data_IF_504901599348
#
_entry.id   IF_504901599348
#
_cell.length_a   1.000
_cell.length_b   1.000
_cell.length_c   1.000
_cell.angle_alpha   90.00
_cell.angle_beta   90.00
_cell.angle_gamma   90.00
#
_symmetry.space_group_name_H-M   'P 1'
#
loop_
_entity.id
_entity.type
_entity.pdbx_description
1 polymer ?
#
# COMPACT_ATOMS: atom_id res chain seq x y z
N UNK A 1 18.86 63.58 -15.72
CA UNK A 1 18.82 62.51 -15.29
C UNK A 1 17.33 61.68 -15.16
N UNK A 2 17.10 60.95 -15.74
CA UNK A 2 16.06 59.74 -15.26
C UNK A 2 16.30 58.70 -14.93
N UNK A 3 16.11 58.14 -14.04
CA UNK A 3 16.57 56.81 -13.47
C UNK A 3 15.03 55.76 -13.46
N UNK A 4 15.38 55.46 -14.51
CA UNK A 4 14.23 53.88 -14.83
C UNK A 4 14.05 53.07 -13.71
N UNK A 5 13.19 52.87 -12.76
CA UNK A 5 12.59 51.85 -12.08
C UNK A 5 11.85 50.75 -12.92
N UNK A 6 12.60 49.72 -12.99
CA UNK A 6 12.38 48.22 -13.83
C UNK A 6 11.92 47.41 -12.22
N UNK A 7 10.54 47.74 -13.18
CA UNK A 7 9.03 47.06 -12.00
C UNK A 7 9.53 45.24 -12.02
N UNK A 8 10.60 44.59 -11.51
CA UNK A 8 10.46 43.28 -10.81
C UNK A 8 8.79 42.79 -10.49
N UNK A 9 8.43 42.40 -11.41
CA UNK A 9 7.61 41.62 -10.85
C UNK A 9 8.04 40.26 -10.05
N UNK A 10 7.95 40.24 -9.25
CA UNK A 10 8.10 38.66 -8.74
C UNK A 10 6.79 37.97 -8.58
N UNK A 11 6.62 37.35 -9.42
CA UNK A 11 5.43 35.80 -9.43
C UNK A 11 6.20 35.42 -8.57
N UNK A 12 5.14 35.13 -7.27
CA UNK A 12 5.42 34.34 -6.18
C UNK A 12 4.42 33.27 -6.60
N UNK A 13 5.24 32.43 -7.54
CA UNK A 13 4.70 30.89 -7.69
C UNK A 13 4.14 30.43 -6.03
N UNK A 14 2.89 30.58 -5.64
CA UNK A 14 2.61 29.44 -4.94
C UNK A 14 2.72 28.29 -4.65
N UNK A 15 3.96 27.93 -4.67
CA UNK A 15 3.98 26.03 -4.10
C UNK A 15 3.01 25.66 -3.34
N UNK A 16 1.85 25.48 -3.69
CA UNK A 16 0.90 24.62 -3.25
C UNK A 16 1.88 23.56 -2.37
N UNK A 17 1.98 23.22 -1.78
CA UNK A 17 2.89 22.52 -0.96
C UNK A 17 1.78 21.38 0.13
N UNK A 18 1.41 20.74 -0.97
CA UNK A 18 0.84 19.24 -0.84
C UNK A 18 1.11 18.73 -0.07
N UNK A 19 0.82 18.92 1.43
CA UNK A 19 1.03 18.04 2.92
C UNK A 19 0.90 16.67 2.30
N UNK A 20 1.71 15.79 1.14
CA UNK A 20 1.78 14.49 1.74
C UNK A 20 1.73 14.15 3.00
N UNK A 21 0.12 13.07 3.54
CA UNK A 21 0.59 12.75 4.19
C UNK A 21 1.28 11.51 4.62
N UNK A 22 2.55 11.90 4.72
CA UNK A 22 3.25 10.33 4.83
C UNK A 22 3.05 9.74 5.86
N UNK A 23 2.90 8.84 6.37
CA UNK A 23 3.29 7.67 7.08
C UNK A 23 4.48 7.70 7.44
N UNK A 24 4.60 8.16 8.78
CA UNK A 24 6.18 7.74 8.93
C UNK A 24 7.01 6.60 8.66
N UNK A 25 7.97 7.59 7.84
CA UNK A 25 8.67 6.27 6.81
C UNK A 25 8.48 5.79 5.87
N UNK A 26 6.36 6.19 5.23
CA UNK A 26 6.78 5.43 3.53
C UNK A 26 6.13 6.77 3.13
N UNK A 27 6.75 7.31 2.04
CA UNK A 27 6.75 8.13 1.26
C UNK A 27 5.71 7.54 0.00
N UNK A 28 4.71 8.61 -0.33
CA UNK A 28 3.72 7.88 -1.55
C UNK A 28 4.42 8.42 -3.31
N UNK A 29 4.46 7.38 -4.08
CA UNK A 29 4.70 7.78 -5.51
C UNK A 29 3.82 8.73 -5.98
N UNK A 30 4.15 8.92 -7.06
CA UNK A 30 3.30 10.62 -7.60
C UNK A 30 3.42 9.70 -9.07
N UNK A 31 4.33 9.12 -9.86
CA UNK A 31 4.49 8.92 -10.73
C UNK A 31 3.57 7.67 -10.64
N UNK A 32 2.21 7.44 -11.64
CA UNK A 32 1.43 6.29 -11.91
C UNK A 32 2.22 5.38 -12.45
N UNK A 33 2.17 4.08 -12.58
CA UNK A 33 2.41 2.81 -12.77
C UNK A 33 2.37 2.84 -14.36
N UNK A 34 1.06 3.22 -14.60
CA UNK A 34 0.97 3.57 -16.27
C UNK A 34 1.70 4.73 -17.91
N UNK A 35 2.25 5.54 -16.67
CA UNK A 35 3.17 6.43 -17.05
C UNK A 35 4.12 6.31 -16.81
N UNK A 36 5.18 5.72 -15.92
CA UNK A 36 6.37 5.08 -15.39
C UNK A 36 6.79 4.37 -14.31
N UNK A 37 7.56 4.71 -14.19
CA UNK A 37 8.19 3.72 -12.31
C UNK A 37 7.72 4.46 -11.11
N UNK A 38 7.19 3.79 -9.98
CA UNK A 38 6.90 4.75 -9.02
C UNK A 38 8.32 5.02 -8.34
N UNK A 39 8.47 5.97 -7.59
CA UNK A 39 9.74 6.94 -7.60
C UNK A 39 10.45 6.24 -5.40
N UNK A 40 8.75 5.75 -5.16
CA UNK A 40 9.25 4.82 -3.67
C UNK A 40 8.60 3.71 -3.96
N UNK A 41 9.33 2.46 -3.68
CA UNK A 41 9.42 1.09 -3.36
C UNK A 41 9.72 0.53 -2.62
N UNK A 42 9.03 -0.15 -2.03
CA UNK A 42 9.58 -1.06 -0.67
C UNK A 42 9.21 -2.41 -0.81
N UNK A 43 9.63 -3.26 0.30
CA UNK A 43 9.37 -4.75 0.15
C UNK A 43 8.66 -4.98 1.28
N UNK A 44 7.70 -5.91 1.77
CA UNK A 44 6.65 -6.24 2.67
C UNK A 44 7.58 -7.08 3.42
N UNK A 45 7.70 -7.23 4.32
CA UNK A 45 8.34 -8.20 5.18
C UNK A 45 7.46 -8.35 6.55
N UNK A 46 7.00 -9.79 7.10
CA UNK A 46 6.35 -9.61 8.29
C UNK A 46 7.62 -10.40 9.59
N UNK A 47 6.90 -10.13 10.49
CA UNK A 47 8.20 -10.27 11.55
C UNK A 47 9.52 -11.58 12.10
N UNK A 48 8.66 -13.11 11.19
CA UNK A 48 9.00 -13.83 10.86
C UNK A 48 10.28 -13.79 9.85
N UNK A 49 10.35 -12.73 9.11
CA UNK A 49 11.42 -12.65 7.79
C UNK A 49 10.89 -13.02 6.70
N UNK A 50 9.39 -13.29 6.49
CA UNK A 50 8.77 -13.94 5.29
C UNK A 50 8.77 -12.41 4.34
N UNK A 51 9.11 -12.59 3.19
CA UNK A 51 8.59 -11.26 2.21
C UNK A 51 7.50 -11.79 1.36
N UNK A 52 7.03 -10.51 1.04
CA UNK A 52 5.68 -10.82 -0.01
C UNK A 52 6.53 -11.25 -1.60
N UNK A 53 6.22 -12.22 -2.27
CA UNK A 53 6.61 -12.49 -3.77
C UNK A 53 5.27 -11.41 -4.58
N UNK A 54 5.53 -11.29 -5.97
CA UNK A 54 4.73 -11.10 -7.01
C UNK A 54 3.33 -11.37 -6.84
N UNK A 55 2.69 -12.85 -6.25
CA UNK A 55 1.67 -13.39 -5.99
C UNK A 55 1.04 -12.75 -4.75
N UNK A 56 1.82 -12.11 -3.72
CA UNK A 56 1.44 -11.88 -2.95
C UNK A 56 1.62 -13.11 -1.48
N UNK A 57 2.56 -14.06 -2.35
CA UNK A 57 2.90 -15.33 -1.25
C UNK A 57 3.67 -15.07 -0.56
N UNK A 58 3.94 -15.55 0.99
CA UNK A 58 5.25 -15.63 1.61
C UNK A 58 6.13 -16.26 1.09
N UNK A 59 7.79 -15.61 1.32
CA UNK A 59 9.07 -16.98 0.62
C UNK A 59 10.22 -15.79 1.63
N UNK A 60 11.23 -16.74 1.63
CA UNK A 60 12.27 -16.14 2.00
C UNK A 60 13.66 -16.09 1.33
N UNK A 61 13.05 -16.75 -0.32
CA UNK A 61 14.02 -16.50 -1.61
C UNK A 61 13.97 -14.84 -1.91
N UNK A 62 15.36 -14.79 -1.89
CA UNK A 62 15.79 -12.80 -1.80
C UNK A 62 15.56 -12.89 -3.56
N UNK A 63 15.85 -14.01 -4.28
CA UNK A 63 15.37 -13.61 -6.33
C UNK A 63 13.53 -13.71 -6.29
N UNK A 64 12.87 -13.75 -5.27
CA UNK A 64 11.30 -13.45 -5.29
C UNK A 64 11.08 -12.44 -4.54
N UNK A 65 11.89 -11.82 -3.93
CA UNK A 65 10.65 -10.27 -3.18
C UNK A 65 9.79 -9.45 -4.30
N UNK A 66 8.98 -9.39 -3.92
CA UNK A 66 8.08 -8.11 -5.10
C UNK A 66 8.53 -6.72 -4.37
N UNK A 67 8.37 -6.23 -5.23
CA UNK A 67 8.30 -4.51 -5.08
C UNK A 67 6.92 -3.92 -4.91
N UNK A 68 6.93 -2.66 -3.86
CA UNK A 68 5.03 -2.00 -3.54
C UNK A 68 5.64 -1.24 -3.89
N UNK A 69 4.18 0.04 -4.47
CA UNK A 69 4.45 1.20 -4.19
C UNK A 69 2.93 1.83 -3.38
N UNK A 70 3.23 3.00 -2.94
CA UNK A 70 1.80 3.46 -1.95
C UNK A 70 1.28 4.80 -2.98
N UNK A 71 -0.20 5.05 -2.74
CA UNK A 71 -0.43 5.75 -3.62
C UNK A 71 -1.60 6.91 -2.60
N UNK A 72 -1.91 7.65 -2.62
CA UNK A 72 -2.71 8.42 -1.77
C UNK A 72 -4.06 8.06 -2.33
N UNK A 73 -5.31 7.46 -1.97
CA UNK A 73 -6.14 7.45 -2.55
C UNK A 73 -7.45 8.43 -2.49
N UNK A 74 -8.98 8.02 -2.05
CA UNK A 74 -9.63 9.42 -2.45
C UNK A 74 -10.16 9.45 -1.22
N UNK A 75 -10.03 8.66 -0.13
CA UNK A 75 -10.39 9.23 1.34
C UNK A 75 -8.92 9.47 2.09
N UNK A 76 -8.91 10.63 2.72
CA UNK A 76 -7.77 10.72 3.87
C UNK A 76 -7.36 9.67 4.69
N UNK A 77 -5.93 9.57 4.80
CA UNK A 77 -5.12 8.90 5.36
C UNK A 77 -5.42 7.55 4.77
N UNK A 78 -5.48 7.41 3.62
CA UNK A 78 -5.38 5.91 3.02
C UNK A 78 -5.10 5.87 2.01
N UNK A 79 -5.02 4.65 1.09
CA UNK A 79 -3.81 4.34 0.55
C UNK A 79 -4.30 3.38 -0.90
N UNK A 80 -3.95 3.55 -1.80
CA UNK A 80 -3.65 2.52 -2.88
C UNK A 80 -2.42 1.62 -2.85
N UNK A 81 -2.44 0.30 -2.51
CA UNK A 81 -1.63 -0.27 -2.63
C UNK A 81 -0.85 -1.09 -4.36
N UNK A 82 -0.13 -0.87 -4.66
CA UNK A 82 0.41 -1.26 -6.11
C UNK A 82 1.58 -2.54 -6.32
N UNK A 83 1.51 -3.74 -6.79
CA UNK A 83 2.63 -4.13 -6.53
C UNK A 83 3.35 -4.35 -7.94
N UNK A 84 4.94 -3.92 -7.69
CA UNK A 84 5.38 -3.01 -8.63
C UNK A 84 6.04 -3.98 -9.69
N UNK A 85 6.05 -5.18 -9.16
CA UNK A 85 6.87 -6.38 -9.60
C UNK A 85 5.46 -7.26 -10.77
N UNK A 86 4.27 -7.25 -10.48
CA UNK A 86 3.45 -8.32 -10.87
C UNK A 86 2.29 -6.71 -11.79
N UNK A 87 2.58 -5.78 -11.72
CA UNK A 87 2.41 -4.74 -12.11
C UNK A 87 0.43 -4.56 -11.85
N UNK A 88 0.16 -4.98 -10.37
CA UNK A 88 -0.94 -5.11 -10.45
C UNK A 88 -1.58 -4.25 -8.99
N UNK A 89 -2.62 -4.41 -8.67
CA UNK A 89 -3.03 -3.23 -7.74
C UNK A 89 -3.57 -4.10 -6.22
N UNK A 90 -3.53 -4.34 -5.22
CA UNK A 90 -4.31 -5.35 -4.36
C UNK A 90 -5.78 -4.63 -4.33
N UNK A 91 -6.23 -5.94 -4.06
CA UNK A 91 -7.93 -5.80 -3.52
C UNK A 91 -8.10 -6.99 -2.46
N UNK A 92 -9.30 -6.66 -2.03
CA UNK A 92 -9.85 -7.59 -0.89
C UNK A 92 -10.56 -8.53 -1.15
N UNK A 93 -10.57 -9.74 -0.65
CA UNK A 93 -11.67 -10.26 -0.91
C UNK A 93 -12.04 -10.61 0.35
N UNK A 94 -13.26 -10.37 1.52
CA UNK A 94 -13.46 -10.14 2.20
C UNK A 94 -14.48 -11.12 2.84
N UNK A 95 -13.98 -12.43 3.79
CA UNK A 95 -15.45 -13.36 3.96
C UNK A 95 -16.20 -12.85 5.55
N UNK A 96 -17.34 -13.38 4.85
CA UNK A 96 -18.25 -12.75 6.47
C UNK A 96 -17.98 -13.59 7.50
N UNK A 97 -16.56 -13.99 8.00
CA UNK A 97 -16.77 -15.22 8.60
C UNK A 97 -16.37 -14.67 9.96
N UNK A 98 -16.50 -15.96 11.43
CA UNK A 98 -16.23 -14.85 12.48
C UNK A 98 -14.39 -15.81 13.11
N UNK A 99 -13.64 -16.44 11.94
CA UNK A 99 -13.11 -17.14 12.42
C UNK A 99 -11.52 -15.87 12.28
N UNK A 100 -10.74 -16.14 13.07
CA UNK A 100 -9.65 -15.07 12.23
C UNK A 100 -8.89 -14.52 11.05
N UNK A 101 -9.09 -15.31 10.05
CA UNK A 101 -9.09 -15.37 9.17
C UNK A 101 -11.00 -14.84 8.57
N UNK A 102 -10.59 -13.76 7.53
CA UNK A 102 -11.27 -13.35 7.79
C UNK A 102 -11.73 -13.03 5.42
N UNK A 103 -10.69 -13.53 4.84
CA UNK A 103 -10.62 -13.23 3.67
C UNK A 103 -9.06 -12.81 3.17
N UNK A 104 -8.69 -12.71 1.51
CA UNK A 104 -7.59 -13.00 1.45
C UNK A 104 -7.90 -11.86 0.42
N UNK A 105 -6.16 -11.08 -0.35
CA UNK A 105 -5.53 -10.46 -0.72
C UNK A 105 -5.67 -10.90 -2.57
N UNK A 106 -6.23 -10.58 -3.41
CA UNK A 106 -6.02 -10.79 -4.75
C UNK A 106 -5.49 -9.26 -5.37
N UNK A 107 -4.76 -9.38 -6.64
CA UNK A 107 -4.49 -8.81 -7.76
C UNK A 107 -4.92 -8.45 -9.02
N UNK A 108 -5.71 -6.95 -8.73
CA UNK A 108 -6.31 -6.75 -10.13
C UNK A 108 -5.69 -5.50 -10.94
N UNK A 109 -5.88 -5.61 -12.54
CA UNK A 109 -5.11 -4.63 -12.90
C UNK A 109 -5.81 -3.05 -13.44
N UNK A 110 -7.48 -3.20 -12.90
CA UNK A 110 -7.05 -1.56 -12.95
C UNK A 110 -7.12 -1.18 -11.73
N UNK A 111 -6.99 0.26 -11.92
CA UNK A 111 -6.83 1.16 -10.22
C UNK A 111 -7.95 0.91 -9.56
N UNK A 112 -9.42 1.46 -10.66
CA UNK A 112 -10.35 1.87 -10.23
C UNK A 112 -11.05 0.41 -9.41
N UNK A 113 -10.64 -0.53 -9.24
CA UNK A 113 -11.05 -2.29 -8.34
C UNK A 113 -9.87 -2.58 -7.25
N UNK A 114 -9.19 -1.42 -7.31
CA UNK A 114 -8.28 -1.91 -5.98
C UNK A 114 -9.12 -0.99 -4.63
N UNK A 115 -8.52 -1.82 -3.25
CA UNK A 115 -9.39 -1.66 -2.62
C UNK A 115 -8.46 -0.52 -1.62
N UNK A 116 -8.94 0.33 -1.05
CA UNK A 116 -8.05 1.67 -0.02
C UNK A 116 -7.45 0.73 1.29
N UNK A 117 -6.25 0.98 1.47
CA UNK A 117 -5.88 0.65 2.63
C UNK A 117 -5.57 1.52 3.81
N UNK A 118 -5.78 1.68 5.06
CA UNK A 118 -5.23 2.43 6.14
C UNK A 118 -3.72 1.57 6.93
N UNK A 119 -2.82 2.52 6.83
CA UNK A 119 -1.21 2.14 7.17
C UNK A 119 -1.04 3.21 8.44
N UNK A 120 -0.57 2.38 9.49
CA UNK A 120 -0.44 3.11 10.99
C UNK A 120 0.67 2.44 11.17
N UNK A 121 2.15 2.93 11.47
CA UNK A 121 3.45 2.85 11.68
C UNK A 121 2.48 2.47 13.95
N UNK A 122 3.09 1.11 14.08
CA UNK A 122 3.27 0.56 15.45
C UNK A 122 4.14 0.94 16.41
N UNK A 123 5.80 0.73 15.58
CA UNK A 123 6.42 -0.04 16.58
C UNK A 123 7.94 0.67 15.60
N UNK A 124 8.74 1.75 15.66
CA UNK A 124 9.91 2.03 15.02
C UNK A 124 10.35 1.57 13.73
N UNK A 125 9.26 1.57 12.57
CA UNK A 125 9.16 0.92 11.37
C UNK A 125 8.74 0.02 11.19
N UNK A 126 7.68 -0.48 12.08
CA UNK A 126 6.86 -1.76 11.73
C UNK A 126 5.33 -0.87 11.66
N UNK A 127 4.45 -1.65 10.48
CA UNK A 127 3.41 -1.44 9.86
C UNK A 127 2.49 -1.88 10.34
N UNK A 128 0.83 -2.10 10.66
CA UNK A 128 -0.40 -2.41 9.77
C UNK A 128 -0.83 -1.72 8.87
N UNK A 129 -1.01 -2.84 7.76
CA UNK A 129 -1.80 -2.04 6.82
C UNK A 129 -3.62 -3.09 7.11
N UNK A 130 -4.47 -2.15 7.07
CA UNK A 130 -5.78 -2.41 7.26
C UNK A 130 -6.44 -1.94 5.72
N UNK A 131 -7.11 -3.07 5.88
CA UNK A 131 -8.24 -2.90 4.75
C UNK A 131 -9.30 -1.75 5.06
N UNK A 132 -9.50 -0.78 4.03
CA UNK A 132 -10.50 0.48 4.43
C UNK A 132 -12.11 -0.18 3.78
N UNK A 133 -13.14 0.65 4.46
CA UNK A 133 -14.32 0.35 4.03
C UNK A 133 -14.87 1.42 4.30
N UNK A 134 -16.28 1.53 3.66
CA UNK A 134 -16.94 2.75 3.76
C UNK A 134 -17.82 3.32 5.31
N UNK A 135 -17.34 2.21 6.16
CA UNK A 135 -17.83 1.79 7.70
C UNK A 135 -16.64 2.02 8.24
N UNK A 136 -15.89 2.68 7.92
CA UNK A 136 -14.37 2.66 9.14
C UNK A 136 -13.57 1.73 8.34
N UNK A 137 -12.82 1.64 9.63
CA UNK A 137 -11.13 0.36 9.72
C UNK A 137 -11.57 -0.38 10.56
N UNK A 138 -12.00 -1.89 9.91
CA UNK A 138 -12.34 -2.80 11.14
C UNK A 138 -11.02 -3.94 11.53
N UNK A 139 -11.35 -4.32 12.46
CA UNK A 139 -9.84 -4.69 13.41
C UNK A 139 -9.88 -6.18 12.42
N UNK A 140 -9.00 -5.76 10.64
CA UNK A 140 -9.05 -6.19 9.86
C UNK A 140 -7.42 -5.97 9.41
N UNK A 141 -6.50 -7.19 9.39
CA UNK A 141 -5.04 -6.78 8.95
C UNK A 141 -4.54 -7.67 7.80
N UNK A 142 -3.76 -7.50 7.05
CA UNK A 142 -2.81 -8.10 6.08
C UNK A 142 -1.72 -8.71 6.96
N UNK A 143 -1.86 -10.07 6.94
CA UNK A 143 -1.02 -10.82 7.42
C UNK A 143 -0.73 -12.74 7.07
N UNK A 144 0.88 -12.77 6.91
CA UNK A 144 1.34 -14.21 6.82
C UNK A 144 1.25 -15.10 8.14
N UNK A 145 0.63 -15.48 9.07
CA UNK A 145 0.20 -15.69 10.44
C UNK A 145 1.59 -17.24 10.08
N UNK A 146 2.22 -16.97 11.25
CA UNK A 146 3.62 -17.61 11.27
C UNK A 146 4.27 -18.10 9.71
N UNK A 147 4.13 -17.19 8.60
CA UNK A 147 4.51 -17.27 7.18
C UNK A 147 4.11 -18.33 6.40
N UNK A 148 2.55 -18.51 6.73
CA UNK A 148 0.99 -19.75 6.14
C UNK A 148 0.34 -18.48 5.26
N UNK A 149 0.42 -18.52 4.50
CA UNK A 149 -0.83 -17.72 4.20
C UNK A 149 -2.02 -18.02 3.33
N UNK A 150 -2.69 -17.70 2.59
CA UNK A 150 -4.48 -18.31 2.89
C UNK A 150 -4.60 -18.68 0.93
N UNK A 151 -5.16 -19.67 1.08
CA UNK A 151 -5.56 -20.39 -0.73
C UNK A 151 -6.23 -19.16 -0.88
N UNK A 152 -6.05 -18.85 -1.98
CA UNK A 152 -6.77 -17.64 -2.95
C UNK A 152 -7.78 -18.90 -3.74
N UNK A 153 -9.11 -18.92 -3.77
CA UNK A 153 -9.47 -19.54 -4.67
C UNK A 153 -9.61 -19.08 -6.09
N UNK A 154 -9.51 -17.87 -6.19
CA UNK A 154 -9.56 -17.72 -8.10
C UNK A 154 -8.59 -17.58 -8.52
N UNK A 155 -7.37 -18.16 -7.90
CA UNK A 155 -5.99 -18.48 -8.63
C UNK A 155 -5.84 -19.83 -8.47
N UNK A 156 -6.02 -20.75 -6.90
CA UNK A 156 -5.25 -21.80 -6.53
C UNK A 156 -3.95 -21.54 -5.79
N UNK A 157 -3.49 -20.30 -5.69
CA UNK A 157 -2.13 -19.87 -5.11
C UNK A 157 -2.35 -19.57 -3.50
N UNK A 158 -1.46 -19.83 -2.64
CA UNK A 158 -1.25 -19.25 -1.33
C UNK A 158 -1.00 -17.36 -1.52
N UNK A 159 -1.54 -16.72 -0.39
CA UNK A 159 -1.66 -15.74 -0.45
C UNK A 159 -1.45 -14.71 0.62
N UNK A 160 -1.51 -13.49 0.67
CA UNK A 160 -1.55 -12.63 2.33
C UNK A 160 -2.97 -12.68 2.25
N UNK A 161 -3.25 -13.18 3.69
CA UNK A 161 -4.80 -13.66 4.30
C UNK A 161 -5.09 -11.80 4.59
N UNK A 162 -6.66 -11.85 5.28
CA UNK A 162 -6.55 -10.93 6.18
C UNK A 162 -7.35 -11.50 7.36
N UNK A 163 -7.05 -11.27 8.27
CA UNK A 163 -6.88 -11.60 9.72
C UNK A 163 -7.69 -10.44 10.71
N UNK A 164 -8.23 -11.01 11.49
CA UNK A 164 -8.70 -10.12 12.88
C UNK A 164 -8.11 -9.92 13.85
N UNK A 165 -6.97 -10.57 13.82
CA UNK A 165 -5.63 -10.49 14.51
C UNK A 165 -4.91 -10.10 13.69
N UNK A 166 -4.07 -8.97 14.34
CA UNK A 166 -2.88 -8.24 13.95
C UNK A 166 -1.32 -9.21 13.89
N UNK A 167 -1.48 -10.46 14.73
CA UNK A 167 -0.32 -11.54 14.82
C UNK A 167 0.70 -10.96 15.61
N UNK A 168 0.39 -10.02 16.10
CA UNK A 168 1.42 -9.47 17.64
C UNK A 168 1.74 -10.53 18.67
#
# INVERSE_FOLDING_TARGET
MKQNLRNWCICLSAMLAWTLNAVAGIEVSQTLPTSGTPEHRYTMMNAQGYYCNATTSPTKDAGKYAQFAFYSSKTADTYYVYNVTAKKWLAYDQKKSYTPQTGFVKLVTNKSQAAESRITEINGGSYEIQPYTSNGVGAIYLNWYKGVGVDNPENGTVTLGLWTDNGS
#
